data_IF_140824592313
#
_entry.id   IF_140824592313
#
_cell.length_a   1.000
_cell.length_b   1.000
_cell.length_c   1.000
_cell.angle_alpha   90.00
_cell.angle_beta   90.00
_cell.angle_gamma   90.00
#
_symmetry.space_group_name_H-M   'P 1'
#
loop_
_entity.id
_entity.type
_entity.pdbx_description
1 polymer ?
#
# COMPACT_ATOMS: atom_id res chain seq x y z
N UNK A 1 3.71 -6.38 9.29
CA UNK A 1 2.41 -7.05 8.73
C UNK A 1 3.07 -6.14 7.09
N UNK A 2 2.88 -6.61 6.33
CA UNK A 2 2.81 -6.09 4.72
C UNK A 2 1.14 -5.38 4.54
N UNK A 3 0.92 -4.21 3.96
CA UNK A 3 -0.45 -4.10 4.00
C UNK A 3 -0.01 -3.41 2.22
N UNK A 4 -1.17 -4.16 1.87
CA UNK A 4 -1.65 -3.46 0.34
C UNK A 4 -2.86 -2.80 -0.52
N UNK A 5 -2.54 -1.81 -0.48
CA UNK A 5 -3.03 -0.68 -1.20
C UNK A 5 -3.60 -0.15 -2.40
N UNK A 6 -4.51 0.11 -2.96
CA UNK A 6 -4.28 1.00 -4.34
C UNK A 6 -4.23 2.38 -3.86
N UNK A 7 -3.77 3.43 -4.91
CA UNK A 7 -3.68 4.41 -5.00
C UNK A 7 -5.24 5.58 -4.73
N UNK A 8 -5.69 5.17 -5.52
CA UNK A 8 -7.54 5.78 -5.77
C UNK A 8 -7.05 7.31 -6.48
N UNK A 9 -6.44 6.89 -7.44
CA UNK A 9 -5.51 8.62 -8.48
C UNK A 9 -4.97 7.86 -9.94
N UNK A 10 -5.65 8.53 -10.70
CA UNK A 10 -5.17 8.28 -11.77
C UNK A 10 -4.12 8.15 -12.54
N UNK A 11 -3.21 8.62 -11.94
CA UNK A 11 -1.64 8.40 -12.26
C UNK A 11 -0.61 8.53 -11.14
N UNK A 12 0.56 7.86 -11.40
CA UNK A 12 1.63 7.42 -10.00
C UNK A 12 2.42 9.15 -9.71
N UNK A 13 2.17 10.29 -10.99
CA UNK A 13 2.77 11.53 -10.52
C UNK A 13 1.46 11.93 -9.50
N UNK A 14 0.08 12.12 -9.58
CA UNK A 14 -0.85 12.26 -8.62
C UNK A 14 -0.37 11.27 -7.49
N UNK A 15 0.06 10.40 -7.05
CA UNK A 15 -0.31 9.48 -6.19
C UNK A 15 1.02 10.09 -5.14
N UNK A 16 2.24 10.28 -6.06
CA UNK A 16 3.16 10.64 -5.32
C UNK A 16 2.85 12.35 -4.95
N UNK A 17 2.78 13.28 -5.87
CA UNK A 17 2.61 14.18 -5.62
C UNK A 17 1.17 14.42 -4.14
N UNK A 18 0.56 13.43 -3.86
CA UNK A 18 -0.17 13.19 -2.49
C UNK A 18 0.65 12.25 -1.29
N UNK A 19 1.29 11.91 -1.91
CA UNK A 19 1.45 11.06 -0.67
C UNK A 19 3.22 11.55 -0.13
N UNK A 20 3.26 12.47 -0.79
CA UNK A 20 4.73 13.28 -0.78
C UNK A 20 4.63 14.34 0.14
N UNK A 21 3.19 15.16 -0.13
CA UNK A 21 2.73 16.55 0.64
C UNK A 21 2.34 16.42 2.25
N UNK A 22 3.20 17.17 2.46
CA UNK A 22 3.02 17.13 4.56
C UNK A 22 1.43 17.62 4.75
N UNK A 23 1.10 18.35 3.95
CA UNK A 23 -0.56 18.85 4.07
C UNK A 23 -1.50 17.81 3.70
N UNK A 24 -1.43 16.47 3.34
CA UNK A 24 -2.43 15.67 2.99
C UNK A 24 -2.44 14.62 3.80
N UNK A 25 -1.67 14.42 4.91
CA UNK A 25 -1.26 13.52 6.12
C UNK A 25 -1.68 12.41 5.67
N UNK A 26 -1.00 11.40 4.51
CA UNK A 26 -0.88 10.03 4.07
C UNK A 26 0.25 10.18 3.50
N UNK A 27 0.70 9.00 3.63
CA UNK A 27 2.07 8.42 2.97
C UNK A 27 2.20 7.05 2.92
N UNK A 28 3.36 6.24 2.10
CA UNK A 28 3.57 4.77 2.09
C UNK A 28 4.92 4.81 1.89
N UNK A 29 5.62 3.14 2.53
CA UNK A 29 6.74 3.18 1.88
C UNK A 29 6.80 2.97 0.82
N UNK A 30 6.13 2.22 -0.22
CA UNK A 30 6.09 2.00 -1.56
C UNK A 30 5.18 2.54 -1.97
N UNK A 31 5.23 3.05 -3.84
CA UNK A 31 4.66 3.28 -5.04
C UNK A 31 5.02 2.36 -6.16
N UNK A 32 4.21 1.22 -6.36
CA UNK A 32 4.56 0.74 -7.73
C UNK A 32 3.82 1.35 -8.38
N UNK A 33 4.03 1.63 -9.80
CA UNK A 33 3.50 1.96 -10.71
C UNK A 33 2.99 0.89 -11.89
N UNK A 34 2.13 1.55 -12.81
CA UNK A 34 1.17 0.58 -14.18
C UNK A 34 2.59 -0.15 -14.68
N UNK A 35 4.05 0.45 -14.89
CA UNK A 35 4.60 0.21 -15.66
C UNK A 35 5.72 -0.85 -14.69
N UNK A 36 5.86 -1.09 -13.66
CA UNK A 36 6.40 -1.65 -12.78
C UNK A 36 7.70 -0.99 -11.58
N UNK A 37 7.54 0.18 -12.47
CA UNK A 37 8.59 1.13 -11.84
C UNK A 37 7.83 1.62 -10.09
N UNK A 38 9.16 0.95 -9.19
CA UNK A 38 8.85 0.82 -7.63
C UNK A 38 9.55 2.42 -6.99
N UNK A 39 9.11 2.92 -6.42
CA UNK A 39 9.13 4.67 -5.58
C UNK A 39 9.18 4.36 -4.15
N UNK A 40 10.35 4.16 -3.88
CA UNK A 40 10.37 4.31 -1.94
C UNK A 40 10.48 5.92 -1.75
N UNK A 41 9.38 6.25 -0.59
CA UNK A 41 9.20 7.05 -0.41
C UNK A 41 9.47 7.29 1.43
N UNK A 42 9.58 6.47 2.08
CA UNK A 42 9.25 6.25 3.35
C UNK A 42 9.99 4.75 3.43
N UNK A 43 11.68 5.20 4.50
CA UNK A 43 12.07 3.67 5.01
C UNK A 43 11.36 3.33 5.87
N UNK A 44 11.67 1.89 5.86
CA UNK A 44 10.74 0.92 6.34
C UNK A 44 11.01 1.07 8.08
N UNK A 45 11.78 1.62 8.05
CA UNK A 45 12.13 1.60 10.20
C UNK A 45 11.84 2.84 10.27
N UNK A 46 10.63 3.69 9.78
CA UNK A 46 10.24 4.37 10.47
C UNK A 46 8.73 4.53 9.77
N UNK A 47 7.67 5.25 10.66
CA UNK A 47 6.19 5.00 10.46
C UNK A 47 6.10 6.25 9.50
N UNK A 48 5.39 5.28 8.05
CA UNK A 48 3.99 5.60 7.10
C UNK A 48 2.94 5.61 7.08
N UNK A 49 2.03 6.94 6.88
CA UNK A 49 0.62 7.19 7.62
C UNK A 49 -0.27 6.25 6.39
N UNK A 50 -0.52 5.20 6.54
CA UNK A 50 -1.39 4.71 5.10
C UNK A 50 -2.80 3.99 5.92
N UNK A 51 -2.21 3.60 6.64
CA UNK A 51 -3.46 1.86 7.07
C UNK A 51 -4.24 3.08 7.81
N UNK A 52 -4.76 4.27 8.37
CA UNK A 52 -5.68 5.36 9.26
C UNK A 52 -6.02 4.50 10.48
N UNK A 53 -6.82 4.61 10.79
CA UNK A 53 -7.99 3.71 11.66
C UNK A 53 -8.17 2.50 11.50
N UNK A 54 -7.40 1.61 11.91
CA UNK A 54 -7.20 -0.07 11.36
C UNK A 54 -7.29 -1.10 12.81
N UNK A 55 -7.43 -2.01 12.87
CA UNK A 55 -7.33 -3.05 13.55
C UNK A 55 -7.13 -4.49 13.05
N UNK A 56 -6.17 -5.43 13.37
CA UNK A 56 -5.87 -6.43 12.91
C UNK A 56 -5.04 -7.77 13.88
N UNK A 57 -5.89 -8.67 14.71
CA UNK A 57 -5.36 -9.60 15.29
C UNK A 57 -5.27 -9.08 16.88
N UNK A 58 -5.95 -8.00 17.14
CA UNK A 58 -5.97 -7.33 18.42
C UNK A 58 -5.23 -5.90 18.47
N UNK A 59 -4.29 -5.52 17.34
CA UNK A 59 -3.27 -4.52 17.32
C UNK A 59 -4.47 -3.53 16.28
N UNK A 60 -3.71 -2.34 16.88
CA UNK A 60 -4.96 -1.46 16.44
C UNK A 60 -3.87 0.17 15.71
N UNK A 61 -2.29 0.10 16.62
CA UNK A 61 -2.00 0.94 15.80
C UNK A 61 -1.03 -0.19 14.19
N UNK A 62 -1.93 0.28 13.32
CA UNK A 62 -1.22 -0.57 11.62
C UNK A 62 -0.17 0.37 11.52
N UNK A 63 -0.51 1.29 11.20
CA UNK A 63 0.53 2.50 10.60
C UNK A 63 2.29 1.78 11.15
N UNK A 64 1.81 1.76 12.94
CA UNK A 64 3.11 1.47 13.40
C UNK A 64 4.04 0.21 13.45
N UNK A 65 3.69 -1.10 13.10
CA UNK A 65 3.52 -1.87 12.76
C UNK A 65 3.47 -2.53 11.14
N UNK A 66 3.15 -1.76 10.51
CA UNK A 66 3.20 -2.53 8.93
C UNK A 66 4.25 -1.69 8.19
N UNK A 67 4.10 -2.28 6.68
CA UNK A 67 4.92 -1.52 5.60
C UNK A 67 4.12 -1.41 4.88
N UNK A 68 3.75 -0.43 3.98
CA UNK A 68 2.38 -0.31 3.39
C UNK A 68 2.84 -0.16 2.02
N UNK A 69 2.54 -0.74 0.60
CA UNK A 69 2.20 -0.59 -0.43
C UNK A 69 1.65 0.09 -1.42
N UNK A 70 1.63 0.88 -2.02
CA UNK A 70 0.77 1.49 -3.01
C UNK A 70 0.59 1.08 -4.24
N UNK A 71 -0.24 0.29 -5.03
CA UNK A 71 -0.11 0.42 -6.07
C UNK A 71 -1.11 1.06 -6.98
N UNK A 72 -0.51 1.85 -8.03
CA UNK A 72 -1.29 2.67 -8.64
C UNK A 72 -1.91 2.23 -9.57
N UNK A 73 -3.52 2.60 -9.23
CA UNK A 73 -4.80 2.37 -9.80
C UNK A 73 -5.64 3.32 -9.49
N UNK A 74 -6.79 3.43 -10.08
CA UNK A 74 -7.54 4.83 -10.28
C UNK A 74 -8.71 4.39 -9.18
N UNK A 75 -8.63 3.43 -8.89
CA UNK A 75 -9.85 2.51 -7.72
C UNK A 75 -10.94 2.61 -8.20
N UNK A 76 -12.35 2.45 -7.61
CA UNK A 76 -13.77 2.30 -7.94
C UNK A 76 -14.18 3.77 -8.08
N UNK A 77 -14.07 4.56 -7.30
CA UNK A 77 -14.19 5.74 -7.83
C UNK A 77 -13.48 7.14 -8.84
N UNK A 78 -12.69 5.88 -9.69
CA UNK A 78 -11.84 6.75 -11.03
C UNK A 78 -12.05 5.68 -12.02
N UNK A 79 -12.54 4.71 -11.81
CA UNK A 79 -12.47 3.33 -13.09
C UNK A 79 -11.78 2.21 -12.61
N UNK A 80 -11.88 1.65 -11.46
CA UNK A 80 -11.34 0.17 -10.85
C UNK A 80 -10.62 -0.55 -12.32
N UNK A 81 -9.47 -0.75 -12.29
CA UNK A 81 -8.99 -1.73 -13.80
C UNK A 81 -7.78 -2.43 -13.29
N UNK A 82 -8.41 -3.85 -13.81
CA UNK A 82 -7.45 -4.69 -13.40
C UNK A 82 -5.65 -3.89 -13.55
N UNK A 83 -4.91 -4.94 -12.29
CA UNK A 83 -3.35 -4.21 -12.37
C UNK A 83 -3.00 -5.01 -13.44
N UNK A 84 -2.18 -3.83 -14.18
CA UNK A 84 -0.74 -4.64 -15.25
C UNK A 84 -0.09 -5.58 -14.90
N UNK A 85 0.69 -6.76 -15.63
CA UNK A 85 1.48 -7.94 -15.43
C UNK A 85 2.91 -7.25 -14.60
N UNK A 86 3.09 -6.22 -15.60
CA UNK A 86 4.54 -5.51 -14.66
C UNK A 86 4.49 -4.88 -13.57
N UNK A 87 3.24 -4.71 -13.28
CA UNK A 87 3.38 -3.57 -11.98
C UNK A 87 3.32 -5.23 -11.11
N UNK A 88 2.06 -6.28 -11.26
CA UNK A 88 2.51 -7.32 -10.16
C UNK A 88 3.24 -8.17 -10.16
N UNK A 89 4.29 -8.03 -10.95
CA UNK A 89 5.36 -8.56 -11.34
C UNK A 89 6.55 -8.34 -10.35
N UNK A 90 6.53 -6.53 -10.29
CA UNK A 90 6.90 -5.88 -9.62
C UNK A 90 6.69 -6.11 -7.91
N UNK A 91 5.55 -5.69 -7.82
CA UNK A 91 4.80 -6.44 -6.67
C UNK A 91 4.97 -7.44 -5.68
N UNK A 92 4.81 -8.19 -6.71
CA UNK A 92 5.57 -9.96 -6.07
C UNK A 92 6.97 -9.73 -5.67
N UNK A 93 7.99 -9.44 -6.63
CA UNK A 93 9.38 -9.39 -5.97
C UNK A 93 9.76 -8.39 -4.77
N UNK A 94 9.03 -6.79 -4.84
CA UNK A 94 9.11 -6.25 -3.79
C UNK A 94 8.58 -6.83 -2.29
N UNK A 95 7.55 -7.72 -2.21
CA UNK A 95 6.85 -8.06 -1.43
C UNK A 95 8.01 -9.52 -1.01
N UNK A 96 8.34 -10.20 -1.88
CA UNK A 96 9.56 -11.08 -1.45
C UNK A 96 10.61 -10.75 -0.78
N UNK A 97 10.63 -9.78 -1.34
CA UNK A 97 12.35 -8.98 -0.84
C UNK A 97 12.08 -8.44 0.60
N UNK A 98 10.84 -7.85 1.04
CA UNK A 98 10.18 -7.36 2.26
C UNK A 98 10.11 -8.39 3.49
N UNK A 99 9.70 -9.67 2.93
CA UNK A 99 9.02 -10.79 3.68
C UNK A 99 11.03 -11.67 4.06
N UNK A 100 12.02 -11.33 3.05
CA UNK A 100 13.19 -11.47 3.38
C UNK A 100 14.15 -10.96 4.43
N UNK A 101 13.54 -9.63 4.39
CA UNK A 101 14.62 -8.74 5.58
C UNK A 101 13.46 -8.78 6.80
N UNK A 102 12.01 -9.14 6.72
CA UNK A 102 10.86 -9.16 7.75
C UNK A 102 10.46 -10.31 8.01
N UNK A 103 10.56 -11.24 8.58
CA UNK A 103 9.91 -12.20 8.90
C UNK A 103 8.51 -12.53 9.07
N UNK A 104 7.57 -11.23 8.57
CA UNK A 104 5.82 -11.58 8.46
C UNK A 104 5.61 -12.82 7.92
N UNK A 105 4.72 -13.05 9.42
CA UNK A 105 3.61 -14.54 8.64
C UNK A 105 3.11 -14.03 7.65
N UNK A 106 2.74 -15.28 6.92
CA UNK A 106 1.77 -15.28 5.46
C UNK A 106 0.35 -14.41 6.03
N UNK A 107 -0.20 -14.66 7.17
CA UNK A 107 -1.58 -14.26 7.66
C UNK A 107 -1.68 -12.84 7.93
N UNK A 108 -0.15 -12.21 8.15
CA UNK A 108 -0.14 -10.53 7.93
C UNK A 108 0.44 -10.03 6.98
N UNK A 109 -0.08 -10.40 5.73
CA UNK A 109 0.22 -9.84 4.61
C UNK A 109 -1.47 -9.65 4.05
N UNK A 110 -1.71 -8.38 4.05
CA UNK A 110 -3.21 -8.23 3.93
C UNK A 110 -3.23 -7.08 2.83
N UNK A 111 -4.55 -6.71 2.51
CA UNK A 111 -5.38 -5.98 2.10
C UNK A 111 -5.51 -4.70 3.04
N UNK A 112 -5.81 -3.29 2.60
CA UNK A 112 -6.39 -2.28 3.38
C UNK A 112 -7.93 -2.79 4.15
N UNK A 113 -8.68 -2.95 3.17
CA UNK A 113 -10.15 -3.87 3.18
C UNK A 113 -10.09 -4.71 4.38
N UNK A 114 -8.74 -5.66 4.82
CA UNK A 114 -8.76 -6.58 5.74
C UNK A 114 -8.74 -5.85 7.36
N UNK A 115 -7.90 -5.07 7.18
CA UNK A 115 -7.52 -4.51 8.46
C UNK A 115 -9.00 -2.76 8.93
N UNK A 116 -9.56 -2.15 7.98
CA UNK A 116 -10.17 -1.75 7.45
C UNK A 116 -12.04 -1.93 6.66
N UNK A 117 -12.70 -3.31 7.42
CA UNK A 117 -13.28 -3.10 6.39
C UNK A 117 -14.73 -2.38 6.33
N UNK A 118 -14.86 -1.84 7.25
CA UNK A 118 -16.28 -0.32 7.00
C UNK A 118 -15.76 0.38 6.19
N UNK A 119 -14.67 0.69 6.32
CA UNK A 119 -13.92 2.17 5.35
C UNK A 119 -13.45 1.49 4.39
N UNK A 120 -12.52 0.51 4.38
CA UNK A 120 -11.95 0.80 3.03
C UNK A 120 -11.87 -0.78 2.33
N UNK A 121 -11.93 -0.45 0.65
CA UNK A 121 -12.10 -1.96 -0.46
C UNK A 121 -10.80 -1.95 -1.15
N UNK A 122 -9.76 -1.26 -1.12
CA UNK A 122 -8.50 -1.18 -1.35
C UNK A 122 -7.79 -2.63 -0.55
N UNK A 123 -6.81 -3.27 -1.53
CA UNK A 123 -6.12 -3.04 -3.03
C UNK A 123 -8.03 -3.91 -4.22
N UNK A 124 -8.95 -4.05 -3.44
CA UNK A 124 -9.74 -4.37 -4.68
C UNK A 124 -9.67 -5.48 -4.75
N UNK A 125 -10.84 -6.61 -5.57
CA UNK A 125 -10.97 -7.53 -5.68
C UNK A 125 -9.55 -8.31 -6.18
#
# INVERSE_FOLDING_TARGET
>A
MLLLHYTGMQSADAALARLCDPAAKVSAHYVVDEDGAVFDLVPEARRAWHAGLACWAGQSDINGCSIGIELVNPGHEFGYRWFPRAQMEAVMALCREILARHPIPAHRVLGHADVAPSRKEDPGE
#
